data_IF_335120720646
#
_entry.id   IF_335120720646
#
_cell.length_a   1.000
_cell.length_b   1.000
_cell.length_c   1.000
_cell.angle_alpha   90.00
_cell.angle_beta   90.00
_cell.angle_gamma   90.00
#
_symmetry.space_group_name_H-M   'P 1'
#
loop_
_entity.id
_entity.type
_entity.pdbx_description
1 polymer ?
#
# COMPACT_ATOMS: atom_id res chain seq x y z
N UNK A 1 6.99 -4.43 -25.84
CA UNK A 1 8.26 -5.18 -24.79
C UNK A 1 7.16 -5.76 -23.59
N UNK A 2 7.61 -7.19 -23.14
CA UNK A 2 6.87 -7.17 -21.84
C UNK A 2 7.65 -7.02 -20.86
N UNK A 3 7.66 -6.15 -20.04
CA UNK A 3 7.81 -5.84 -18.59
C UNK A 3 8.46 -7.15 -17.91
N UNK A 4 9.47 -7.36 -17.53
CA UNK A 4 9.94 -8.41 -16.34
C UNK A 4 9.39 -8.21 -15.43
N UNK A 5 9.59 -9.61 -15.04
CA UNK A 5 8.75 -10.12 -13.46
C UNK A 5 9.45 -8.79 -12.25
N UNK A 6 11.07 -8.66 -12.95
CA UNK A 6 11.22 -7.75 -11.35
C UNK A 6 10.32 -6.37 -11.96
N UNK A 7 10.57 -5.89 -12.67
CA UNK A 7 10.47 -4.41 -13.66
C UNK A 7 8.47 -4.33 -12.91
N UNK A 8 7.94 -5.44 -13.07
CA UNK A 8 6.45 -5.21 -12.59
C UNK A 8 6.21 -5.39 -11.15
N UNK A 9 7.48 -5.86 -10.18
CA UNK A 9 7.43 -5.78 -9.07
C UNK A 9 7.76 -4.65 -8.16
N UNK A 10 8.70 -3.70 -9.05
CA UNK A 10 9.35 -2.56 -8.78
C UNK A 10 8.58 -1.25 -9.15
N UNK A 11 7.81 -1.62 -10.18
CA UNK A 11 6.13 -0.40 -10.30
C UNK A 11 5.22 -0.92 -8.96
N UNK A 12 5.20 -1.89 -8.65
CA UNK A 12 4.11 -2.29 -7.53
C UNK A 12 4.44 -1.64 -6.38
N UNK A 13 5.66 -2.04 -6.03
CA UNK A 13 6.62 -1.04 -4.63
C UNK A 13 6.41 -0.13 -4.77
N UNK A 14 6.80 0.65 -5.51
CA UNK A 14 6.68 2.39 -5.77
C UNK A 14 5.07 2.79 -5.39
N UNK A 15 4.17 2.25 -6.34
CA UNK A 15 3.05 2.34 -6.53
C UNK A 15 2.47 2.32 -5.21
N UNK A 16 2.80 1.50 -4.24
CA UNK A 16 2.27 1.11 -2.83
C UNK A 16 2.64 2.29 -2.03
N UNK A 17 4.08 2.17 -1.90
CA UNK A 17 4.78 3.72 -1.13
C UNK A 17 4.07 5.30 -1.37
N UNK A 18 4.23 5.34 -2.51
CA UNK A 18 3.00 6.45 -2.48
C UNK A 18 1.98 6.30 -2.25
N UNK A 19 1.37 5.03 -2.43
CA UNK A 19 -0.09 5.04 -1.71
C UNK A 19 -0.27 5.21 -0.04
N UNK A 20 0.94 4.59 0.37
CA UNK A 20 1.38 4.85 1.48
C UNK A 20 1.91 5.90 2.65
N UNK A 21 1.61 6.60 1.44
CA UNK A 21 2.43 8.56 2.28
C UNK A 21 3.51 8.06 2.53
N UNK A 22 4.38 7.57 1.83
CA UNK A 22 6.05 7.28 2.17
C UNK A 22 6.71 8.37 1.00
N UNK A 23 7.58 9.15 1.93
CA UNK A 23 8.28 9.32 1.06
C UNK A 23 9.55 8.71 0.36
N UNK A 24 10.01 8.64 -1.10
CA UNK A 24 10.81 7.84 -1.41
C UNK A 24 12.09 8.55 -1.36
N UNK A 25 13.29 8.05 -0.62
CA UNK A 25 14.46 8.71 -0.04
C UNK A 25 15.02 8.19 -0.41
N UNK A 26 16.62 8.38 -1.10
CA UNK A 26 17.92 7.22 -1.69
C UNK A 26 17.95 6.31 -1.21
N UNK A 27 17.95 6.14 -0.13
CA UNK A 27 18.48 5.04 1.09
C UNK A 27 17.51 3.89 0.81
N UNK A 28 15.93 4.39 1.08
CA UNK A 28 14.75 3.98 0.29
C UNK A 28 14.67 2.68 -0.55
N UNK A 29 15.56 3.52 -1.69
CA UNK A 29 15.60 3.48 -3.18
C UNK A 29 16.67 2.36 -3.22
N UNK A 30 18.05 2.42 -2.71
CA UNK A 30 18.83 1.93 -3.05
C UNK A 30 18.31 0.17 -2.03
N UNK A 31 17.43 0.14 -0.79
CA UNK A 31 17.46 -0.92 -0.16
C UNK A 31 15.94 -1.69 -0.74
N UNK A 32 15.45 -1.36 -1.90
CA UNK A 32 14.34 -1.56 -2.51
C UNK A 32 15.40 -2.69 -3.73
N UNK A 33 16.65 -1.87 -4.31
CA UNK A 33 17.07 -2.07 -5.70
C UNK A 33 17.62 -4.24 -4.86
N UNK A 34 18.23 -3.55 -3.53
CA UNK A 34 19.00 -4.37 -3.06
C UNK A 34 17.66 -5.36 -2.99
N UNK A 35 17.38 -5.29 -2.03
CA UNK A 35 16.40 -6.25 -1.27
C UNK A 35 15.46 -7.36 -3.07
N UNK A 36 15.28 -6.55 -3.51
CA UNK A 36 14.38 -7.35 -5.14
C UNK A 36 15.68 -8.27 -5.80
N UNK A 37 17.02 -7.69 -6.08
CA UNK A 37 18.38 -8.66 -6.50
C UNK A 37 18.26 -9.64 -5.90
N UNK A 38 18.28 -9.50 -4.08
CA UNK A 38 18.54 -10.68 -3.91
C UNK A 38 17.50 -11.84 -3.75
N UNK A 39 16.45 -11.29 -4.02
CA UNK A 39 14.88 -12.02 -3.84
C UNK A 39 14.62 -12.72 -5.40
N UNK A 40 15.05 -11.76 -6.35
CA UNK A 40 15.11 -12.73 -7.84
C UNK A 40 16.67 -13.42 -7.94
N UNK A 41 17.87 -13.43 -7.22
CA UNK A 41 18.40 -14.56 -7.17
C UNK A 41 18.39 -15.51 -6.66
N UNK A 42 17.53 -15.41 -5.55
CA UNK A 42 17.24 -16.52 -4.64
C UNK A 42 15.78 -17.64 -4.96
N UNK A 43 15.55 -16.56 -6.28
CA UNK A 43 14.70 -17.45 -7.31
C UNK A 43 13.11 -17.58 -6.43
N UNK A 44 12.93 -16.29 -6.03
CA UNK A 44 11.82 -15.88 -4.99
C UNK A 44 10.78 -15.78 -5.83
N UNK A 45 9.51 -17.10 -5.56
CA UNK A 45 8.63 -17.23 -6.43
C UNK A 45 7.07 -15.84 -5.23
N UNK A 46 7.46 -15.39 -4.57
CA UNK A 46 6.71 -13.69 -4.51
C UNK A 46 7.63 -12.86 -4.10
N UNK A 47 8.20 -12.05 -5.41
CA UNK A 47 9.05 -11.08 -5.09
C UNK A 47 8.69 -10.09 -4.37
N UNK A 48 7.51 -9.32 -4.51
CA UNK A 48 6.82 -8.14 -4.31
C UNK A 48 6.28 -8.36 -2.27
N UNK A 49 6.15 -9.48 -2.09
CA UNK A 49 5.77 -10.17 -0.35
C UNK A 49 7.29 -10.20 0.23
N UNK A 50 8.17 -11.22 -0.54
CA UNK A 50 9.57 -10.94 -0.10
C UNK A 50 10.17 -9.39 0.35
N UNK A 51 10.26 -8.83 -0.70
CA UNK A 51 10.46 -6.96 -0.39
C UNK A 51 10.03 -6.62 0.08
N UNK A 52 8.94 -6.28 0.11
CA UNK A 52 7.49 -5.49 1.38
C UNK A 52 8.08 -6.14 3.31
N UNK A 53 8.10 -7.79 3.18
CA UNK A 53 8.56 -8.11 4.34
C UNK A 53 10.12 -7.49 5.23
N UNK A 54 10.91 -7.40 4.16
CA UNK A 54 12.28 -7.63 4.24
C UNK A 54 12.68 -6.00 4.65
N UNK A 55 11.71 -5.15 3.88
CA UNK A 55 11.73 -3.51 4.46
C UNK A 55 10.77 -3.28 5.25
N UNK A 56 9.87 -3.96 5.71
CA UNK A 56 9.22 -3.63 7.11
C UNK A 56 10.37 -4.09 8.19
N UNK A 57 10.96 -5.08 7.82
CA UNK A 57 11.61 -5.90 9.00
C UNK A 57 13.17 -4.71 9.47
N UNK A 58 13.48 -4.77 8.45
CA UNK A 58 14.46 -3.77 8.55
C UNK A 58 14.05 -1.90 8.87
N UNK A 59 12.79 -1.88 9.54
CA UNK A 59 11.95 -0.60 9.87
C UNK A 59 12.26 0.50 8.64
N UNK A 60 12.67 0.09 7.41
CA UNK A 60 12.21 1.31 6.90
C UNK A 60 10.78 1.63 5.68
N UNK A 61 10.14 1.11 5.89
CA UNK A 61 8.77 1.00 5.79
C UNK A 61 8.03 0.63 6.75
N UNK A 62 6.54 1.38 6.81
CA UNK A 62 5.66 1.52 8.20
C UNK A 62 4.74 1.04 7.42
N UNK A 63 3.99 -0.20 7.50
CA UNK A 63 2.73 -0.68 7.51
C UNK A 63 1.55 0.43 7.72
N UNK A 64 0.87 0.82 6.39
CA UNK A 64 -0.17 1.81 6.88
C UNK A 64 -0.66 1.74 7.87
N UNK A 65 -1.34 2.12 9.03
CA UNK A 65 -2.00 2.54 9.99
C UNK A 65 -3.39 1.67 9.35
N UNK A 66 -4.38 1.79 10.79
CA UNK A 66 -5.70 0.88 10.23
C UNK A 66 -6.68 2.09 9.32
N UNK A 67 -6.84 1.91 8.22
CA UNK A 67 -7.75 3.49 7.38
C UNK A 67 -8.45 3.94 8.16
N UNK A 68 -8.76 5.21 8.82
CA UNK A 68 -10.04 5.32 9.86
C UNK A 68 -11.05 5.60 8.84
N UNK A 69 -11.73 4.20 8.52
CA UNK A 69 -13.04 4.40 8.13
C UNK A 69 -14.12 5.53 8.60
N UNK A 70 -14.61 5.83 7.84
CA UNK A 70 -15.78 7.12 8.56
C UNK A 70 -16.44 6.66 9.55
N UNK A 71 -17.01 6.64 10.42
CA UNK A 71 -18.00 6.36 11.46
C UNK A 71 -18.96 6.24 10.40
N UNK A 72 -19.60 5.07 10.73
CA UNK A 72 -20.51 4.85 10.01
C UNK A 72 -21.86 6.10 10.35
N UNK A 73 -22.56 6.92 9.01
CA UNK A 73 -23.52 7.69 9.59
C UNK A 73 -24.95 7.32 10.52
N UNK A 74 -25.35 8.13 11.50
CA UNK A 74 -26.44 7.10 12.23
C UNK A 74 -27.54 7.40 10.91
N UNK A 75 -28.44 5.78 11.29
CA UNK A 75 -29.53 5.73 10.49
C UNK A 75 -30.22 6.84 10.13
N UNK A 76 -30.34 7.56 8.75
CA UNK A 76 -31.62 8.41 8.99
C UNK A 76 -33.14 8.47 9.09
N UNK A 77 -33.08 8.78 10.36
CA UNK A 77 -34.64 8.86 10.58
C UNK A 77 -35.61 9.75 9.87
N UNK A 78 -36.34 9.22 9.15
CA UNK A 78 -37.13 10.26 8.06
C UNK A 78 -38.46 10.13 9.06
N UNK A 79 -38.17 10.86 10.03
CA UNK A 79 -39.29 11.37 10.59
C UNK A 79 -39.54 12.79 11.05
N UNK A 80 -40.99 13.42 10.36
CA UNK A 80 -41.26 14.57 10.58
C UNK A 80 -40.75 15.67 9.66
N UNK A 81 -41.25 15.72 8.37
CA UNK A 81 -42.51 17.13 7.90
C UNK A 81 -43.99 17.09 8.33
N UNK A 82 -44.73 17.02 9.01
CA UNK A 82 -45.58 17.20 8.76
C UNK A 82 -46.40 18.08 8.16
N UNK A 83 -46.56 18.15 6.49
CA UNK A 83 -47.97 19.07 5.86
C UNK A 83 -48.76 18.03 5.63
N UNK A 84 -50.18 18.29 6.68
CA UNK A 84 -51.18 17.79 7.23
C UNK A 84 -52.10 18.96 7.56
N UNK A 85 -52.36 19.65 6.81
CA UNK A 85 -53.48 20.71 7.23
C UNK A 85 -54.25 20.92 5.95
N UNK A 86 -55.06 21.00 4.92
CA UNK A 86 -55.91 21.37 4.19
C UNK A 86 -56.93 20.26 3.76
#
# INVERSE_FOLDING_TARGET
MRATRSEQTLRRLFAWLRWSGQELTPELEQAILQTLAEAVEAGAQDLFGVCLCTLQERGLVTRPGPVRVPMISPPLHRSSIGYGSY
#
